data_IF_193548109657
#
_entry.id   IF_193548109657
#
_cell.length_a   1.000
_cell.length_b   1.000
_cell.length_c   1.000
_cell.angle_alpha   90.00
_cell.angle_beta   90.00
_cell.angle_gamma   90.00
#
_symmetry.space_group_name_H-M   'P 1'
#
loop_
_entity.id
_entity.type
_entity.pdbx_description
1 polymer ?
#
# COMPACT_ATOMS: atom_id res chain seq x y z
N UNK A 1 5.88 2.99 -5.05
CA UNK A 1 5.26 3.79 -5.97
C UNK A 1 5.75 2.91 -7.11
N UNK A 2 4.66 3.00 -8.24
CA UNK A 2 4.79 2.94 -9.62
C UNK A 2 4.08 4.01 -10.32
N UNK A 3 5.22 5.10 -10.76
CA UNK A 3 5.15 5.94 -11.82
C UNK A 3 5.09 5.32 -13.51
N UNK A 4 4.25 6.25 -14.00
CA UNK A 4 4.21 6.23 -15.45
C UNK A 4 4.18 7.68 -16.15
N UNK A 5 5.36 8.11 -16.74
CA UNK A 5 5.48 9.63 -17.40
C UNK A 5 4.58 9.69 -18.77
N UNK A 6 4.53 8.26 -19.59
CA UNK A 6 3.75 7.91 -20.80
C UNK A 6 2.11 8.11 -20.46
N UNK A 7 1.53 7.71 -19.55
CA UNK A 7 0.85 6.93 -19.44
C UNK A 7 -0.03 7.87 -18.37
N UNK A 8 0.54 8.86 -17.62
CA UNK A 8 0.22 10.00 -16.80
C UNK A 8 -0.18 9.83 -15.31
N UNK A 9 0.34 8.37 -15.04
CA UNK A 9 -0.44 7.75 -13.36
C UNK A 9 0.79 7.58 -12.54
N UNK A 10 0.25 7.28 -11.21
CA UNK A 10 1.03 7.57 -10.11
C UNK A 10 0.06 6.10 -9.10
N UNK A 11 0.68 5.18 -9.31
CA UNK A 11 0.42 4.30 -7.79
C UNK A 11 1.12 4.34 -7.01
N UNK A 12 0.17 4.55 -5.84
CA UNK A 12 1.02 4.70 -4.45
C UNK A 12 0.68 3.48 -3.88
N UNK A 13 1.75 2.34 -3.64
CA UNK A 13 1.31 1.35 -3.44
C UNK A 13 1.67 1.58 -1.55
N UNK A 14 0.43 1.14 -0.90
CA UNK A 14 0.38 0.90 0.18
C UNK A 14 0.93 -0.59 0.27
N UNK A 15 1.09 -0.82 1.87
CA UNK A 15 1.43 -2.29 2.63
C UNK A 15 0.05 -3.52 2.64
N UNK A 16 0.33 -3.97 2.05
CA UNK A 16 -1.26 -5.55 2.35
C UNK A 16 -2.27 -5.06 1.50
N UNK A 17 -2.43 -3.99 0.47
CA UNK A 17 -3.49 -3.60 -0.15
C UNK A 17 -3.74 -4.42 -1.18
N UNK A 18 -3.13 -5.46 -1.65
CA UNK A 18 -3.37 -6.01 -2.99
C UNK A 18 -2.46 -5.22 -4.16
N UNK A 19 -1.52 -4.27 -3.80
CA UNK A 19 -0.35 -3.65 -4.34
C UNK A 19 0.88 -4.43 -5.19
N UNK A 20 1.08 -5.41 -4.82
CA UNK A 20 1.74 -6.36 -5.72
C UNK A 20 1.10 -7.05 -6.68
N UNK A 21 -0.23 -7.28 -6.78
CA UNK A 21 -0.77 -8.06 -8.01
C UNK A 21 -1.07 -6.72 -8.99
N UNK A 22 -1.51 -5.57 -8.54
CA UNK A 22 -1.69 -4.16 -9.54
C UNK A 22 -0.71 -3.77 -9.63
N UNK A 23 0.51 -3.90 -9.02
CA UNK A 23 2.26 -3.33 -9.91
C UNK A 23 2.73 -4.39 -10.72
N UNK A 24 2.52 -5.92 -9.94
CA UNK A 24 2.66 -6.79 -11.47
C UNK A 24 1.69 -6.70 -12.29
N UNK A 25 0.52 -6.65 -12.80
CA UNK A 25 -0.34 -6.43 -13.41
C UNK A 25 -0.05 -5.02 -14.75
N UNK A 26 0.11 -3.96 -13.69
CA UNK A 26 0.82 -2.52 -14.67
C UNK A 26 1.84 -2.74 -15.02
N UNK A 27 3.08 -3.72 -15.24
CA UNK A 27 4.19 -3.77 -15.55
C UNK A 27 4.90 -3.40 -16.60
N UNK A 28 3.81 -4.33 -17.57
CA UNK A 28 4.08 -3.72 -19.16
C UNK A 28 4.59 -2.47 -19.39
N UNK A 29 2.81 -1.98 -19.05
CA UNK A 29 3.24 -0.15 -19.08
C UNK A 29 4.09 0.52 -18.04
N UNK A 30 4.82 0.16 -17.60
CA UNK A 30 5.94 0.66 -17.27
C UNK A 30 7.58 0.66 -18.07
N UNK A 31 7.05 -1.05 -18.00
CA UNK A 31 8.40 -1.37 -19.53
C UNK A 31 8.15 -0.41 -20.70
N UNK A 32 7.02 -0.29 -21.45
CA UNK A 32 7.28 0.40 -22.61
C UNK A 32 6.71 1.99 -22.48
N UNK A 33 7.34 2.54 -20.83
CA UNK A 33 7.31 3.49 -21.06
C UNK A 33 8.64 4.61 -21.30
N UNK A 34 9.23 5.21 -22.35
CA UNK A 34 10.45 5.31 -22.81
C UNK A 34 11.12 6.45 -21.92
N UNK A 35 10.45 6.99 -21.22
CA UNK A 35 11.01 7.92 -19.78
C UNK A 35 11.32 7.02 -18.57
N UNK A 36 11.41 5.80 -19.01
CA UNK A 36 12.41 4.96 -17.91
C UNK A 36 13.82 4.96 -17.56
N UNK A 37 13.80 5.10 -19.06
CA UNK A 37 15.72 4.91 -18.99
C UNK A 37 15.82 6.40 -18.90
N UNK A 38 15.58 7.76 -19.26
CA UNK A 38 16.34 8.69 -18.96
C UNK A 38 15.88 8.88 -17.24
N UNK A 39 15.00 8.46 -16.53
CA UNK A 39 14.35 8.40 -15.12
C UNK A 39 15.43 7.79 -13.88
N UNK A 40 16.18 6.01 -14.94
CA UNK A 40 16.96 5.32 -14.12
C UNK A 40 18.35 6.26 -14.37
N UNK A 41 18.56 6.46 -15.53
CA UNK A 41 19.91 7.08 -15.92
C UNK A 41 19.94 8.80 -14.64
N UNK A 42 19.29 9.38 -14.48
CA UNK A 42 19.34 10.83 -13.49
C UNK A 42 19.40 10.21 -12.14
N UNK A 43 18.13 9.19 -12.03
CA UNK A 43 18.25 8.35 -10.14
C UNK A 43 19.69 8.20 -10.02
N UNK A 44 20.33 7.55 -10.87
CA UNK A 44 21.81 7.40 -10.99
C UNK A 44 22.70 8.49 -10.61
N UNK A 45 22.51 9.54 -11.70
CA UNK A 45 23.48 10.48 -11.88
C UNK A 45 23.01 11.30 -10.25
N UNK A 46 21.49 11.59 -9.62
CA UNK A 46 21.42 12.03 -8.19
C UNK A 46 22.43 11.29 -7.54
N UNK A 47 22.63 9.74 -6.89
CA UNK A 47 22.92 9.23 -6.38
C UNK A 47 24.62 9.86 -6.41
N UNK A 48 25.04 9.88 -7.54
CA UNK A 48 26.76 10.20 -7.48
C UNK A 48 26.85 11.85 -7.96
N UNK A 49 26.11 12.65 -7.93
CA UNK A 49 26.42 13.91 -7.78
C UNK A 49 26.23 15.21 -6.80
N UNK A 50 25.14 14.09 -5.35
CA UNK A 50 24.55 14.33 -4.61
C UNK A 50 23.09 15.64 -5.13
N UNK A 51 23.41 15.62 -6.34
CA UNK A 51 21.96 16.42 -7.03
C UNK A 51 20.59 15.91 -7.02
N UNK A 52 19.81 16.72 -6.81
CA UNK A 52 17.73 16.47 -7.37
C UNK A 52 17.83 16.42 -8.56
N UNK A 53 18.59 15.45 -9.73
CA UNK A 53 18.41 14.79 -11.43
C UNK A 53 17.02 14.39 -11.75
N UNK A 54 16.92 13.20 -10.73
CA UNK A 54 16.26 12.31 -11.07
C UNK A 54 15.38 11.99 -9.33
N UNK A 55 14.20 11.25 -9.50
CA UNK A 55 13.67 10.83 -8.54
C UNK A 55 13.57 9.95 -8.85
N UNK A 56 13.42 8.76 -7.68
CA UNK A 56 13.71 7.48 -7.56
C UNK A 56 12.45 6.70 -6.07
N UNK A 57 11.63 6.50 -6.37
CA UNK A 57 10.82 6.49 -5.35
C UNK A 57 10.76 4.83 -4.23
N UNK A 58 10.88 4.72 -3.26
CA UNK A 58 10.76 3.21 -2.87
C UNK A 58 9.56 3.10 -3.15
N UNK A 59 9.34 1.66 -2.88
CA UNK A 59 7.74 0.86 -3.36
C UNK A 59 6.80 1.02 -2.23
N UNK A 60 7.06 1.81 -1.24
CA UNK A 60 5.82 2.14 0.01
C UNK A 60 6.63 3.64 0.31
N UNK A 61 6.62 4.29 -1.01
CA UNK A 61 6.48 6.01 -0.74
C UNK A 61 5.72 6.41 -0.26
N UNK A 62 5.17 7.20 0.21
CA UNK A 62 3.77 8.03 0.66
C UNK A 62 3.65 8.95 -0.92
N UNK A 63 2.72 9.80 -1.18
CA UNK A 63 2.09 10.52 -1.63
C UNK A 63 2.88 11.81 -1.44
N UNK A 64 2.53 12.14 -0.82
CA UNK A 64 3.93 13.69 -0.27
C UNK A 64 5.28 13.72 -0.94
N UNK A 65 5.70 12.43 -0.72
CA UNK A 65 7.05 12.03 -1.17
C UNK A 65 7.40 12.87 -3.01
N UNK A 66 6.63 12.07 -3.42
CA UNK A 66 6.08 12.43 -5.11
C UNK A 66 5.87 13.95 -5.06
N UNK A 67 4.74 14.41 -4.11
CA UNK A 67 4.59 15.72 -4.84
C UNK A 67 6.05 16.68 -4.31
N UNK A 68 6.63 16.21 -3.33
CA UNK A 68 8.34 17.58 -3.13
C UNK A 68 9.22 16.86 -4.19
N UNK A 69 9.29 15.66 -5.04
CA UNK A 69 9.89 15.36 -5.51
C UNK A 69 9.95 15.50 -7.16
N UNK A 70 8.95 15.35 -7.18
CA UNK A 70 8.24 16.14 -8.55
C UNK A 70 8.14 17.10 -8.96
N UNK A 71 8.28 18.13 -10.45
CA UNK A 71 7.85 18.96 -10.63
C UNK A 71 6.39 19.50 -10.21
N UNK A 72 5.98 20.57 -9.85
CA UNK A 72 4.72 20.84 -9.62
C UNK A 72 3.94 20.48 -10.92
N UNK A 73 4.31 20.81 -11.80
CA UNK A 73 3.35 20.44 -13.55
C UNK A 73 2.86 19.15 -13.62
N UNK A 74 3.93 18.66 -13.45
CA UNK A 74 4.33 16.75 -13.75
C UNK A 74 3.49 16.37 -12.44
N UNK A 75 3.28 16.50 -11.45
CA UNK A 75 3.01 15.77 -10.18
C UNK A 75 1.08 16.65 -10.29
N UNK A 76 0.80 17.42 -10.75
CA UNK A 76 -0.59 17.97 -10.82
C UNK A 76 -1.45 17.25 -12.46
N UNK A 77 -0.25 16.66 -13.12
CA UNK A 77 -1.14 15.88 -14.82
C UNK A 77 -1.00 14.85 -14.28
N UNK A 78 -0.49 13.88 -13.65
CA UNK A 78 -0.59 12.16 -13.28
C UNK A 78 -1.96 12.10 -12.45
N UNK A 79 -2.62 11.16 -12.55
CA UNK A 79 -3.76 10.49 -12.42
C UNK A 79 -2.60 9.48 -11.07
N UNK A 80 -3.25 10.27 -9.99
CA UNK A 80 -2.62 9.44 -8.93
C UNK A 80 -3.62 8.66 -8.25
N UNK A 81 -3.37 7.33 -7.80
CA UNK A 81 -4.11 6.57 -7.08
C UNK A 81 -3.53 5.40 -6.04
N UNK A 82 -4.17 5.16 -5.04
CA UNK A 82 -3.99 4.11 -3.96
C UNK A 82 -5.05 3.12 -3.74
N UNK A 83 -5.06 1.91 -3.45
CA UNK A 83 -5.69 1.29 -2.39
C UNK A 83 -5.61 0.78 -1.30
N UNK A 84 -6.98 0.92 -0.83
CA UNK A 84 -6.80 0.71 0.94
C UNK A 84 -7.45 -0.52 1.16
N UNK A 85 -7.61 -1.19 2.78
CA UNK A 85 -7.91 -2.20 2.84
C UNK A 85 -8.51 -2.65 4.24
N UNK A 86 -9.83 -2.71 4.59
CA UNK A 86 -9.93 -2.97 5.86
C UNK A 86 -9.35 -3.22 6.83
N UNK A 87 -8.57 -2.76 7.94
CA UNK A 87 -7.58 -2.24 8.82
C UNK A 87 -8.13 -3.69 9.71
N UNK A 88 -8.89 -4.35 10.31
CA UNK A 88 -8.95 -5.59 10.83
C UNK A 88 -8.27 -6.62 9.81
N UNK A 89 -9.09 -7.08 8.65
CA UNK A 89 -8.05 -7.50 7.54
C UNK A 89 -7.04 -7.33 7.03
N UNK A 90 -6.21 -6.31 6.96
CA UNK A 90 -4.71 -5.98 6.76
C UNK A 90 -4.47 -6.70 8.08
N UNK A 91 -4.38 -6.82 9.32
CA UNK A 91 -3.70 -7.45 10.53
C UNK A 91 -3.47 -8.88 10.40
N UNK A 92 -4.50 -9.72 10.04
CA UNK A 92 -4.73 -10.80 9.55
C UNK A 92 -3.79 -10.91 8.35
N UNK A 93 -3.91 -10.33 7.36
CA UNK A 93 -3.32 -10.36 5.52
C UNK A 93 -1.57 -10.11 6.42
N UNK A 94 -1.13 -9.48 7.28
CA UNK A 94 0.46 -9.13 8.15
C UNK A 94 0.69 -10.19 8.41
N UNK A 95 -0.33 -10.99 9.57
CA UNK A 95 0.26 -11.90 10.64
C UNK A 95 0.74 -12.98 9.39
N UNK A 96 -0.10 -13.35 8.67
CA UNK A 96 -0.07 -14.45 7.64
C UNK A 96 1.29 -14.11 6.90
N UNK A 97 1.40 -13.14 6.53
CA UNK A 97 2.73 -12.57 5.56
C UNK A 97 3.79 -12.71 6.56
N UNK A 98 3.90 -12.10 7.57
CA UNK A 98 5.31 -12.52 8.55
C UNK A 98 5.64 -14.08 8.88
N UNK A 99 4.19 -15.25 9.37
CA UNK A 99 4.30 -16.14 9.26
C UNK A 99 5.01 -17.08 8.39
N UNK A 100 4.86 -16.38 6.88
CA UNK A 100 5.15 -17.05 5.43
C UNK A 100 7.15 -16.27 5.87
N UNK A 101 7.08 -14.97 5.58
CA UNK A 101 8.20 -14.56 5.33
C UNK A 101 9.79 -14.39 6.11
N UNK A 102 8.94 -14.44 7.90
CA UNK A 102 9.68 -14.09 8.47
C UNK A 102 9.39 -15.21 10.00
N UNK A 103 8.90 -16.13 9.92
CA UNK A 103 8.52 -16.74 11.13
C UNK A 103 9.60 -17.10 12.13
N UNK A 104 10.39 -16.58 12.24
CA UNK A 104 11.41 -16.60 13.44
C UNK A 104 10.92 -15.16 14.47
N UNK A 105 10.21 -14.16 13.75
CA UNK A 105 9.53 -12.94 14.69
C UNK A 105 8.40 -13.30 15.26
N UNK A 106 7.71 -14.72 14.82
CA UNK A 106 6.71 -15.36 15.65
C UNK A 106 6.81 -17.07 16.60
N UNK A 107 8.30 -16.83 16.53
CA UNK A 107 8.34 -17.94 17.04
C UNK A 107 8.32 -17.82 18.76
N UNK A 108 8.19 -16.74 19.49
CA UNK A 108 7.57 -16.48 21.10
C UNK A 108 6.33 -16.04 20.59
N UNK A 109 5.55 -15.99 19.88
CA UNK A 109 4.22 -15.40 20.36
C UNK A 109 3.35 -16.61 19.61
N UNK A 110 2.92 -17.48 20.43
CA UNK A 110 1.43 -18.83 20.68
C UNK A 110 0.27 -18.12 19.24
N UNK A 111 -0.11 -16.86 19.35
CA UNK A 111 -1.25 -16.87 18.68
C UNK A 111 -1.54 -15.57 18.26
N UNK A 112 -2.71 -14.90 17.63
CA UNK A 112 -2.54 -13.72 16.75
C UNK A 112 -3.00 -12.48 17.81
N UNK A 113 -3.62 -12.84 19.08
CA UNK A 113 -3.79 -11.72 19.79
C UNK A 113 -2.14 -11.22 20.31
N UNK A 114 -1.17 -12.80 20.75
CA UNK A 114 -0.11 -11.98 21.20
C UNK A 114 1.06 -11.60 20.05
N UNK A 115 0.47 -11.65 19.24
CA UNK A 115 1.37 -11.04 17.57
C UNK A 115 0.64 -9.63 17.58
N UNK A 116 -0.64 -9.58 17.29
CA UNK A 116 -1.08 -8.04 17.71
C UNK A 116 -0.14 -7.12 19.16
N UNK A 117 -0.58 -7.57 20.19
CA UNK A 117 -0.12 -6.87 21.50
C UNK A 117 1.73 -6.80 20.98
N UNK A 118 2.15 -7.44 20.99
CA UNK A 118 3.93 -7.34 19.97
C UNK A 118 4.03 -6.63 18.91
N UNK A 119 3.02 -6.49 18.01
CA UNK A 119 2.92 -5.33 16.84
C UNK A 119 2.50 -4.36 17.54
N UNK A 120 1.82 -3.43 18.05
CA UNK A 120 0.99 -2.37 18.53
C UNK A 120 2.20 -2.13 19.61
N UNK A 121 3.04 -2.57 20.22
CA UNK A 121 4.13 -2.19 21.46
C UNK A 121 4.77 -1.20 20.36
N UNK A 122 4.88 0.11 20.65
CA UNK A 122 5.56 1.09 20.78
C UNK A 122 7.33 1.18 21.17
N UNK A 123 7.20 0.14 22.06
CA UNK A 123 9.05 0.05 22.64
C UNK A 123 9.40 -1.68 21.80
N UNK A 124 8.65 -2.03 21.17
CA UNK A 124 9.54 -3.02 20.27
C UNK A 124 10.53 -2.61 19.75
N UNK A 125 11.77 -3.44 18.88
CA UNK A 125 12.48 -2.87 18.29
C UNK A 125 11.99 -2.88 16.98
N UNK A 126 12.40 -2.22 15.65
CA UNK A 126 11.49 -1.87 14.57
C UNK A 126 12.13 -3.14 13.50
N UNK A 127 11.01 -3.51 12.75
CA UNK A 127 10.84 -4.88 12.68
C UNK A 127 9.80 -4.59 10.89
N UNK A 128 10.95 -4.12 9.71
CA UNK A 128 10.44 -3.30 8.79
C UNK A 128 8.57 -4.50 8.07
N UNK A 129 9.04 -5.83 8.27
CA UNK A 129 7.93 -6.51 7.81
C UNK A 129 6.62 -6.37 8.58
N UNK A 130 6.72 -5.92 9.56
CA UNK A 130 5.97 -5.48 11.11
C UNK A 130 5.36 -4.10 10.75
N UNK A 131 6.35 -3.25 10.22
CA UNK A 131 6.35 -1.25 10.44
C UNK A 131 5.43 -1.01 9.23
N UNK A 132 5.89 -1.69 8.06
CA UNK A 132 4.71 -1.63 6.90
C UNK A 132 3.80 -1.91 6.62
N UNK A 133 3.15 -2.54 7.50
CA UNK A 133 1.44 -2.45 7.84
C UNK A 133 1.04 -2.34 9.26
N UNK A 134 1.28 -1.12 10.16
CA UNK A 134 1.09 -1.02 10.87
C UNK A 134 1.19 0.57 10.96
N UNK A 135 1.80 1.18 10.11
CA UNK A 135 1.60 2.88 9.53
C UNK A 135 0.27 2.70 8.77
N UNK A 136 -0.50 4.11 9.20
CA UNK A 136 -1.86 4.71 9.12
C UNK A 136 -1.87 4.73 7.34
N UNK A 137 -2.72 3.91 6.51
CA UNK A 137 -3.08 4.25 5.13
C UNK A 137 -3.28 5.19 4.97
N UNK A 138 -4.01 6.48 5.80
CA UNK A 138 -4.40 7.45 5.41
C UNK A 138 -3.06 8.24 5.23
N UNK A 139 -1.89 8.20 5.63
CA UNK A 139 -0.82 8.71 5.16
C UNK A 139 -0.09 8.64 4.57
N UNK A 140 -0.73 7.73 3.76
CA UNK A 140 -0.20 7.20 2.12
C UNK A 140 -0.84 8.47 1.48
N UNK A 141 -1.41 8.96 1.03
CA UNK A 141 -2.74 9.18 0.21
C UNK A 141 -2.84 11.01 0.53
N UNK A 142 -1.99 11.50 1.59
CA UNK A 142 -2.18 13.02 2.07
C UNK A 142 -1.58 13.65 2.34
N UNK A 143 -0.93 15.34 2.26
CA UNK A 143 -0.37 16.10 2.12
C UNK A 143 0.19 16.13 3.69
N UNK A 144 1.13 17.26 4.20
CA UNK A 144 1.70 17.34 5.37
C UNK A 144 0.45 18.11 6.09
N UNK A 145 -0.38 18.64 6.04
CA UNK A 145 -1.71 19.37 6.33
C UNK A 145 -2.34 17.92 6.33
N UNK A 146 -2.86 16.77 6.31
CA UNK A 146 -3.75 16.00 5.92
C UNK A 146 -4.85 16.22 4.78
N UNK A 147 -4.54 16.85 4.16
CA UNK A 147 -5.49 17.12 2.57
C UNK A 147 -5.22 16.14 1.58
N UNK A 148 -6.21 15.33 1.22
CA UNK A 148 -6.15 14.26 -0.02
C UNK A 148 -5.55 14.75 -1.16
N UNK A 149 -4.22 14.29 -1.88
CA UNK A 149 -3.33 14.65 -2.83
C UNK A 149 -3.81 13.55 -3.77
N UNK A 150 -4.24 12.56 -3.41
CA UNK A 150 -4.77 11.05 -4.80
C UNK A 150 -5.96 11.82 -5.20
N UNK A 151 -6.40 11.21 -6.62
CA UNK A 151 -7.47 11.06 -7.41
C UNK A 151 -8.19 10.18 -7.34
N UNK A 152 -8.32 9.02 -6.38
CA UNK A 152 -8.54 7.66 -6.51
C UNK A 152 -8.23 7.19 -5.37
N UNK A 153 -9.23 6.19 -4.26
CA UNK A 153 -9.17 4.96 -3.57
C UNK A 153 -9.67 4.17 -4.04
N UNK A 154 -9.50 3.04 -4.26
CA UNK A 154 -10.11 2.00 -4.61
C UNK A 154 -9.67 1.09 -3.62
N UNK A 155 -10.73 0.07 -3.02
CA UNK A 155 -10.70 -1.14 -2.01
C UNK A 155 -10.47 -2.26 -2.13
N UNK A 156 -9.28 -2.68 -1.26
CA UNK A 156 -8.98 -4.33 -1.63
C UNK A 156 -10.24 -5.54 -1.79
N UNK A 157 -10.90 -5.04 -1.14
CA UNK A 157 -12.17 -5.58 -0.95
C UNK A 157 -13.30 -5.56 -2.48
N UNK A 158 -13.05 -4.63 -3.08
CA UNK A 158 -13.73 -4.47 -4.77
C UNK A 158 -12.10 -4.45 -5.43
N UNK A 159 -11.40 -5.33 -5.33
CA UNK A 159 -10.24 -4.72 -5.92
C UNK A 159 -10.02 -5.38 -7.45
N UNK A 160 -11.04 -5.90 -8.26
CA UNK A 160 -10.93 -6.70 -9.56
C UNK A 160 -11.70 -5.50 -10.26
N UNK A 161 -13.00 -4.87 -9.37
CA UNK A 161 -13.87 -3.63 -10.19
C UNK A 161 -12.90 -2.31 -10.44
N UNK A 162 -12.50 -2.09 -8.77
CA UNK A 162 -11.79 -0.99 -8.54
C UNK A 162 -10.36 -0.39 -9.24
N UNK A 163 -9.75 -1.59 -9.39
CA UNK A 163 -8.44 -1.72 -10.40
C UNK A 163 -9.13 -1.35 -12.08
N UNK A 164 -10.51 -2.03 -12.33
CA UNK A 164 -10.87 -1.72 -13.67
C UNK A 164 -11.13 -0.61 -13.79
N UNK A 165 -11.65 0.45 -12.74
CA UNK A 165 -12.02 1.46 -13.13
C UNK A 165 -10.88 2.77 -12.99
N UNK A 166 -9.61 2.36 -12.29
CA UNK A 166 -8.50 2.98 -11.99
C UNK A 166 -8.08 2.68 -13.38
N UNK A 167 -7.94 1.38 -14.53
CA UNK A 167 -7.27 1.41 -15.50
C UNK A 167 -7.84 2.78 -16.44
N UNK A 168 -9.33 2.65 -16.91
CA UNK A 168 -10.42 3.36 -17.57
C UNK A 168 -10.36 4.80 -17.34
N UNK A 169 -10.29 5.34 -16.08
CA UNK A 169 -9.22 7.01 -15.70
C UNK A 169 -8.08 7.06 -16.34
N UNK A 170 -6.86 6.14 -16.17
CA UNK A 170 -5.91 6.59 -16.84
C UNK A 170 -5.83 5.94 -18.45
N UNK A 171 -6.79 5.79 -18.99
CA UNK A 171 -7.30 5.31 -20.17
C UNK A 171 -6.38 4.07 -20.72
N UNK A 172 -6.27 3.15 -20.46
CA UNK A 172 -5.75 1.92 -20.87
C UNK A 172 -6.63 0.88 -20.74
N UNK A 173 -5.84 -0.30 -21.66
CA UNK A 173 -6.48 -1.49 -21.71
C UNK A 173 -6.88 -2.11 -19.96
N UNK A 174 -7.25 -3.01 -18.89
CA UNK A 174 -7.13 -3.15 -18.11
C UNK A 174 -6.70 -4.93 -18.14
N UNK A 175 -5.37 -4.69 -17.87
CA UNK A 175 -4.95 -5.96 -17.84
C UNK A 175 -5.52 -7.07 -17.20
N UNK A 176 -5.36 -8.46 -16.98
CA UNK A 176 -5.35 -9.59 -15.50
C UNK A 176 -5.19 -9.14 -14.55
N UNK A 177 -6.13 -9.10 -13.45
CA UNK A 177 -4.88 -9.25 -12.19
C UNK A 177 -4.77 -10.52 -11.76
N UNK A 178 -2.75 -10.36 -11.64
CA UNK A 178 -2.13 -11.79 -11.36
C UNK A 178 -2.05 -11.50 -10.05
N UNK A 179 -2.65 -13.03 -9.86
CA UNK A 179 -3.00 -13.29 -7.97
C UNK A 179 -1.58 -13.74 -7.70
N UNK A 180 -0.78 -12.67 -7.42
CA UNK A 180 0.65 -12.91 -7.56
C UNK A 180 1.09 -13.84 -5.63
N UNK A 181 -0.15 -13.16 -4.76
CA UNK A 181 0.39 -13.48 -3.12
C UNK A 181 -1.13 -13.87 -2.57
N UNK A 182 -1.91 -14.94 -3.20
CA UNK A 182 -3.08 -14.95 -1.98
C UNK A 182 -2.76 -16.16 -0.86
N UNK A 183 -2.59 -15.89 0.19
CA UNK A 183 -2.29 -16.87 1.68
C UNK A 183 -3.39 -17.86 1.04
N UNK A 184 -2.45 -18.82 0.59
CA UNK A 184 -3.11 -20.33 0.49
C UNK A 184 -3.55 -20.99 1.56
N UNK A 185 -2.96 -20.66 2.67
CA UNK A 185 -2.98 -21.02 4.46
C UNK A 185 -4.26 -20.42 5.05
N UNK A 186 -5.12 -19.47 3.86
CA UNK A 186 -5.82 -18.37 4.88
C UNK A 186 -7.25 -18.77 4.78
N UNK A 187 -8.29 -19.62 5.32
CA UNK A 187 -9.32 -20.33 5.02
C UNK A 187 -10.09 -19.46 5.80
N UNK A 188 -9.99 -18.64 6.74
CA UNK A 188 -11.06 -18.50 7.56
C UNK A 188 -11.31 -16.46 7.19
N UNK A 189 -12.67 -16.17 7.25
CA UNK A 189 -12.57 -14.68 7.82
C UNK A 189 -11.79 -14.10 8.73
N UNK A 190 -11.30 -12.94 8.36
CA UNK A 190 -10.80 -12.23 9.44
C UNK A 190 -11.33 -12.11 10.69
N UNK A 191 -12.54 -12.13 10.93
CA UNK A 191 -13.23 -11.59 11.84
C UNK A 191 -12.90 -12.93 12.98
N UNK A 192 -12.83 -14.07 12.57
CA UNK A 192 -12.45 -15.26 13.83
C UNK A 192 -11.54 -15.25 14.14
N UNK A 193 -9.94 -13.97 14.22
CA UNK A 193 -9.03 -14.22 14.49
C UNK A 193 -9.58 -12.68 16.03
N UNK A 194 -10.46 -12.76 15.57
CA UNK A 194 -10.38 -11.61 16.75
C UNK A 194 -11.43 -11.63 18.17
N UNK A 195 -11.29 -10.86 19.41
CA UNK A 195 -11.98 -11.13 20.67
C UNK A 195 -13.00 -9.37 20.57
N UNK A 196 -13.15 -9.03 21.47
CA UNK A 196 -13.79 -7.77 21.46
C UNK A 196 -12.62 -6.85 21.79
N UNK A 197 -11.79 -7.22 22.89
CA UNK A 197 -10.93 -6.67 22.89
C UNK A 197 -9.64 -5.91 21.99
N UNK A 198 -9.39 -7.72 21.01
CA UNK A 198 -8.09 -7.03 20.47
C UNK A 198 -8.62 -6.52 19.23
N UNK A 199 -10.26 -6.61 18.85
CA UNK A 199 -11.08 -5.72 17.77
C UNK A 199 -10.99 -4.36 17.74
N UNK A 200 -11.07 -3.79 19.56
CA UNK A 200 -10.81 -2.65 20.21
C UNK A 200 -9.58 -1.75 20.17
N UNK A 201 -8.46 -2.75 19.85
CA UNK A 201 -7.32 -2.60 19.96
C UNK A 201 -6.80 -1.88 18.17
N UNK A 202 -7.53 -2.68 17.44
CA UNK A 202 -7.24 -2.16 16.02
C UNK A 202 -8.39 -0.97 15.68
N UNK A 203 -9.18 -1.07 16.01
CA UNK A 203 -10.18 0.12 16.03
C UNK A 203 -9.74 1.48 16.59
N UNK A 204 -9.19 1.70 17.77
CA UNK A 204 -8.61 2.60 18.39
C UNK A 204 -6.68 3.15 17.76
N UNK A 205 -5.93 1.98 17.12
CA UNK A 205 -5.06 2.76 16.27
C UNK A 205 -5.35 3.02 14.94
N UNK A 206 -6.08 2.06 14.58
CA UNK A 206 -6.65 2.45 13.05
C UNK A 206 -7.99 3.80 12.85
N UNK A 207 -8.12 4.69 13.96
CA UNK A 207 -9.40 5.25 13.66
C UNK A 207 -9.03 6.40 12.85
N UNK A 208 -7.92 7.06 13.05
CA UNK A 208 -7.85 7.94 11.24
C UNK A 208 -8.48 6.98 9.67
N UNK A 209 -7.68 5.66 9.70
CA UNK A 209 -7.87 5.29 8.17
C UNK A 209 -9.97 4.86 8.46
N UNK A 210 -10.34 4.17 9.66
CA UNK A 210 -11.76 4.12 9.57
C UNK A 210 -12.67 5.20 9.28
N UNK A 211 -12.24 6.09 9.84
CA UNK A 211 -13.51 7.20 9.97
C UNK A 211 -13.10 8.06 8.28
N UNK A 212 -11.95 8.01 7.75
CA UNK A 212 -11.77 9.00 6.72
C UNK A 212 -11.90 7.57 5.32
N UNK A 213 -11.98 6.13 5.43
CA UNK A 213 -12.54 5.32 4.54
C UNK A 213 -13.37 4.56 4.77
N UNK A 214 -14.41 5.03 5.82
CA UNK A 214 -16.08 4.38 6.42
C UNK A 214 -16.14 2.76 6.32
N UNK A 215 -14.43 2.05 7.12
CA UNK A 215 -14.73 0.76 7.66
C UNK A 215 -15.21 1.17 8.62
N UNK A 216 -15.91 -0.59 8.93
CA UNK A 216 -16.67 -1.04 9.74
C UNK A 216 -15.71 -2.77 9.84
N UNK A 217 -15.47 -2.67 11.43
CA UNK A 217 -15.55 -4.46 11.49
C UNK A 217 -16.29 -5.38 10.81
N UNK A 218 -17.72 -5.07 11.12
CA UNK A 218 -18.82 -6.62 10.71
C UNK A 218 -18.43 -5.57 8.51
N UNK A 219 -17.58 -5.24 7.89
CA UNK A 219 -17.69 -4.91 6.71
C UNK A 219 -17.52 -6.52 5.86
N UNK A 220 -17.99 -6.65 4.63
CA UNK A 220 -17.99 -7.99 3.94
C UNK A 220 -16.50 -8.10 3.70
N UNK A 221 -15.98 -9.55 4.25
CA UNK A 221 -14.76 -9.95 3.82
C UNK A 221 -14.07 -10.25 1.95
N UNK A 222 -12.88 -10.16 1.82
CA UNK A 222 -12.47 -9.99 0.71
C UNK A 222 -12.72 -11.44 -0.48
#
# INVERSE_FOLDING_TARGET
>A
MLLSLRYNFLFIHIAKTGGTSIRDSLWRYKWTDPYRIPQFLASRLSALTDHKIGAKFPRHAKAVAAMEMLPREVFQRLFKFAFVRNPWDLQVSSYHHIRRERPDLLANLPDFEAFLRWKLDPMRPPQYHADMSIELQSDYVVDLHGNLIVDFIGRYERLAEDFAEACRRIGIACPRLLHSRKAADRTQDYRSYYNDETAAWIAEHYRPDIERFGYRFDDPAA
#
